data_IF_903041838875
#
_entry.id   IF_903041838875
#
_cell.length_a   1.000
_cell.length_b   1.000
_cell.length_c   1.000
_cell.angle_alpha   90.00
_cell.angle_beta   90.00
_cell.angle_gamma   90.00
#
_symmetry.space_group_name_H-M   'P 1'
#
loop_
_entity.id
_entity.type
_entity.pdbx_description
1 polymer ?
#
# COMPACT_ATOMS: atom_id res chain seq x y z
N UNK A 1 10.11 -10.79 8.19
CA UNK A 1 10.58 -9.53 7.82
C UNK A 1 11.94 -10.75 7.31
N UNK A 2 12.27 -10.03 5.66
CA UNK A 2 13.15 -10.69 5.10
C UNK A 2 14.84 -9.67 5.01
N UNK A 3 15.22 -9.78 5.81
CA UNK A 3 16.43 -9.16 6.14
C UNK A 3 17.22 -9.31 5.09
N UNK A 4 17.48 -10.46 4.21
CA UNK A 4 18.24 -10.63 2.97
C UNK A 4 17.67 -9.51 1.69
N UNK A 5 16.48 -9.12 1.56
CA UNK A 5 16.49 -7.83 0.72
C UNK A 5 16.85 -6.76 0.91
N UNK A 6 16.74 -6.44 2.45
CA UNK A 6 17.46 -5.11 3.11
C UNK A 6 18.67 -5.49 3.06
N UNK A 7 19.34 -6.29 3.13
CA UNK A 7 21.11 -6.09 2.77
C UNK A 7 21.46 -6.24 1.17
N UNK A 8 20.53 -7.03 0.46
CA UNK A 8 20.78 -7.02 -0.97
C UNK A 8 20.75 -5.34 -1.63
N UNK A 9 19.66 -4.70 -1.14
CA UNK A 9 19.75 -3.41 -1.17
C UNK A 9 20.36 -2.38 -0.86
N UNK A 10 20.72 -2.47 0.49
CA UNK A 10 21.58 -1.74 1.29
C UNK A 10 23.45 -1.74 0.18
N UNK A 11 23.75 -3.36 -0.52
CA UNK A 11 24.80 -3.53 -1.12
C UNK A 11 24.62 -3.05 -2.28
N UNK A 12 23.57 -2.84 -3.04
CA UNK A 12 23.39 -1.96 -4.43
C UNK A 12 23.75 -0.34 -4.30
N UNK A 13 23.42 0.01 -2.84
CA UNK A 13 23.60 1.50 -3.10
C UNK A 13 24.95 1.79 -2.04
N UNK A 14 26.00 0.74 -1.48
CA UNK A 14 26.88 0.84 -1.41
C UNK A 14 27.90 1.84 -2.23
N UNK A 15 27.88 1.62 -3.23
CA UNK A 15 28.63 1.99 -4.28
C UNK A 15 28.56 3.59 -4.53
N UNK A 16 26.76 3.93 -4.26
CA UNK A 16 27.10 5.46 -4.03
C UNK A 16 26.88 6.31 -2.95
N UNK A 17 26.99 4.85 -1.59
CA UNK A 17 27.68 6.27 -0.77
C UNK A 17 29.09 6.29 -0.09
N UNK A 18 29.26 7.38 -0.01
CA UNK A 18 30.85 8.14 0.28
C UNK A 18 31.05 7.56 1.80
N UNK A 19 32.07 6.79 1.82
CA UNK A 19 32.74 6.33 2.61
C UNK A 19 32.19 4.99 3.48
N UNK A 20 31.38 4.10 2.69
CA UNK A 20 30.65 3.11 3.13
C UNK A 20 31.90 2.06 3.68
N UNK A 21 31.35 1.56 4.91
CA UNK A 21 31.66 0.37 5.45
C UNK A 21 31.27 -0.69 6.42
N UNK A 22 31.17 -1.58 6.63
CA UNK A 22 30.41 -2.62 7.52
C UNK A 22 31.21 -2.90 9.12
N UNK A 23 30.43 -2.22 9.45
CA UNK A 23 30.83 -2.69 11.25
C UNK A 23 30.55 -3.79 11.91
N UNK A 24 29.50 -4.58 11.68
CA UNK A 24 29.06 -5.72 11.98
C UNK A 24 27.81 -6.11 11.02
N UNK A 25 27.10 -7.68 11.93
CA UNK A 25 26.19 -8.12 10.70
C UNK A 25 24.81 -6.85 10.82
N UNK A 26 24.32 -6.58 9.96
CA UNK A 26 23.66 -5.40 9.58
C UNK A 26 24.05 -4.40 10.10
N UNK A 27 25.67 -4.14 10.13
CA UNK A 27 25.47 -2.55 10.61
C UNK A 27 26.58 -1.62 9.15
N UNK A 28 25.81 -0.82 9.36
CA UNK A 28 26.79 -0.23 8.42
C UNK A 28 27.41 1.74 8.89
N UNK A 29 28.02 1.73 8.20
CA UNK A 29 28.75 2.91 8.53
C UNK A 29 28.95 3.89 7.28
N UNK A 30 28.73 4.75 6.81
CA UNK A 30 28.78 6.49 5.78
C UNK A 30 28.60 7.05 6.16
N UNK A 31 29.10 8.16 5.09
CA UNK A 31 29.12 9.81 4.92
C UNK A 31 27.41 10.02 5.18
N UNK A 32 26.31 10.91 5.66
CA UNK A 32 25.46 10.81 5.34
C UNK A 32 24.92 11.78 4.15
N UNK A 33 24.17 11.26 3.12
CA UNK A 33 23.58 11.69 2.33
C UNK A 33 22.81 12.60 2.30
N UNK A 34 22.28 12.94 3.10
CA UNK A 34 21.39 14.51 3.75
C UNK A 34 22.02 15.95 3.80
N UNK A 35 22.72 15.13 4.59
CA UNK A 35 23.45 16.58 4.80
C UNK A 35 25.07 16.73 5.09
N UNK A 36 25.19 15.82 3.97
CA UNK A 36 26.83 15.75 3.23
C UNK A 36 28.23 15.85 4.56
N UNK A 37 27.59 15.73 5.64
CA UNK A 37 28.76 15.06 7.20
C UNK A 37 29.32 16.65 7.27
N UNK A 38 30.47 16.39 8.05
CA UNK A 38 31.18 17.50 8.08
C UNK A 38 32.21 18.01 7.01
N UNK A 39 31.93 19.06 7.02
CA UNK A 39 32.96 19.92 5.72
C UNK A 39 33.92 20.35 5.68
N UNK A 40 34.40 20.37 7.54
CA UNK A 40 35.86 20.93 7.57
C UNK A 40 36.57 19.46 7.33
N UNK A 41 36.00 18.39 7.87
CA UNK A 41 36.52 16.59 7.92
C UNK A 41 35.86 16.15 6.61
N UNK A 42 36.32 15.62 5.94
CA UNK A 42 35.84 14.54 4.83
C UNK A 42 35.90 12.81 5.23
N UNK A 43 36.79 12.91 6.59
CA UNK A 43 37.26 11.35 7.08
C UNK A 43 35.80 11.00 7.69
N UNK A 44 34.80 11.99 8.32
CA UNK A 44 33.81 11.27 9.38
C UNK A 44 32.88 10.96 8.37
N UNK A 45 32.67 9.99 9.00
CA UNK A 45 31.37 9.03 8.25
C UNK A 45 30.17 9.25 9.60
N UNK A 46 29.10 9.74 9.90
CA UNK A 46 28.38 9.97 10.97
C UNK A 46 26.73 9.38 11.09
N UNK A 47 26.52 8.35 9.39
CA UNK A 47 25.62 7.92 9.65
C UNK A 47 25.96 6.83 9.23
N UNK A 48 24.80 5.88 10.01
CA UNK A 48 24.22 4.67 10.80
C UNK A 48 23.22 3.95 10.32
N UNK A 49 23.43 2.71 9.51
CA UNK A 49 21.75 1.90 9.15
C UNK A 49 22.36 0.73 10.60
N UNK A 50 21.69 0.08 10.90
CA UNK A 50 21.50 -0.65 11.95
C UNK A 50 20.00 -1.67 12.53
N UNK A 51 19.76 -2.47 13.01
CA UNK A 51 18.99 -3.65 12.57
C UNK A 51 17.74 -2.83 13.99
N UNK A 52 16.57 -2.80 14.08
CA UNK A 52 15.05 -2.75 14.65
C UNK A 52 14.17 -3.74 15.17
N UNK A 53 13.68 -3.22 15.61
CA UNK A 53 12.23 -4.29 15.42
C UNK A 53 11.57 -4.54 14.46
N UNK A 54 11.78 -3.63 13.58
CA UNK A 54 9.92 -3.39 12.50
C UNK A 54 11.43 -3.43 10.91
N UNK A 55 12.92 -3.48 11.12
CA UNK A 55 13.60 -3.97 9.84
C UNK A 55 14.76 -2.54 10.23
N UNK A 56 15.15 -2.41 9.18
CA UNK A 56 16.60 -1.50 9.13
C UNK A 56 16.50 0.30 9.00
N UNK A 57 16.94 0.65 10.01
CA UNK A 57 16.94 2.13 9.91
C UNK A 57 17.82 3.04 9.83
N UNK A 58 18.32 3.69 9.24
CA UNK A 58 19.22 4.65 9.02
C UNK A 58 18.95 6.12 10.35
N UNK A 59 20.41 6.19 10.93
CA UNK A 59 20.10 7.68 11.66
C UNK A 59 21.43 8.38 11.62
N UNK A 60 21.46 9.81 11.39
CA UNK A 60 22.80 10.50 11.40
C UNK A 60 22.73 11.19 12.39
N UNK A 61 24.48 10.98 13.20
CA UNK A 61 24.41 11.52 14.38
C UNK A 61 25.02 13.46 14.00
N UNK A 62 25.08 13.75 12.87
CA UNK A 62 25.63 14.82 12.69
C UNK A 62 24.17 15.90 12.35
N UNK A 63 23.14 15.35 11.43
CA UNK A 63 22.30 16.64 11.80
C UNK A 63 20.64 15.53 12.37
N UNK A 64 21.16 14.60 13.36
CA UNK A 64 19.88 13.70 13.95
C UNK A 64 18.88 13.37 13.09
N UNK A 65 19.03 13.45 11.60
CA UNK A 65 18.12 12.56 10.95
C UNK A 65 17.68 11.15 11.42
N UNK A 66 16.23 10.76 11.16
CA UNK A 66 16.18 8.85 11.83
C UNK A 66 15.40 8.93 10.38
N UNK A 67 15.13 8.07 9.50
CA UNK A 67 14.53 7.41 8.37
C UNK A 67 14.76 5.61 8.24
N UNK A 68 13.83 5.30 8.02
CA UNK A 68 13.66 3.65 7.80
C UNK A 68 14.51 3.41 6.15
N UNK A 69 14.82 2.29 6.28
CA UNK A 69 16.11 1.83 4.82
C UNK A 69 15.16 2.14 3.70
N UNK A 70 13.71 2.00 3.62
CA UNK A 70 13.17 2.13 2.20
C UNK A 70 12.60 4.02 2.19
N UNK A 71 12.91 4.69 3.23
CA UNK A 71 12.76 6.32 3.08
C UNK A 71 14.17 6.50 2.44
N UNK A 72 15.15 5.94 3.06
CA UNK A 72 16.25 6.00 2.83
C UNK A 72 16.86 5.87 1.54
N UNK A 73 16.53 4.62 0.52
CA UNK A 73 16.38 4.18 -0.84
C UNK A 73 16.07 5.28 -1.66
N UNK A 74 14.44 6.02 -1.89
CA UNK A 74 13.86 6.69 -2.17
C UNK A 74 14.80 8.08 -1.90
N UNK A 75 15.22 8.60 -0.91
CA UNK A 75 16.04 9.50 -1.35
C UNK A 75 17.28 9.20 -2.24
N UNK A 76 17.79 8.48 -2.36
CA UNK A 76 19.32 8.66 -3.19
C UNK A 76 18.76 8.34 -3.89
N UNK A 77 18.03 7.31 -4.45
CA UNK A 77 17.52 6.66 -6.08
C UNK A 77 16.44 6.21 -5.75
N UNK A 78 15.28 6.68 -6.40
CA UNK A 78 13.79 6.91 -6.89
C UNK A 78 13.33 5.40 -7.69
N UNK A 79 14.21 5.37 -8.24
CA UNK A 79 14.08 4.21 -9.29
C UNK A 79 14.19 2.45 -8.43
N UNK A 80 15.30 2.75 -7.42
CA UNK A 80 15.71 1.95 -7.01
C UNK A 80 14.79 1.36 -5.71
N UNK A 81 14.13 2.50 -5.12
CA UNK A 81 13.45 2.18 -4.27
C UNK A 81 11.76 1.53 -4.90
N UNK A 82 11.16 1.75 -6.22
CA UNK A 82 10.30 1.04 -6.48
C UNK A 82 10.68 -0.54 -6.51
N UNK A 83 11.89 -0.94 -7.31
CA UNK A 83 12.42 -2.11 -7.53
C UNK A 83 12.36 -2.91 -6.04
N UNK A 84 12.85 -2.19 -5.39
CA UNK A 84 13.03 -2.47 -3.52
C UNK A 84 11.65 -3.01 -3.17
N UNK A 85 10.42 -1.89 -3.44
CA UNK A 85 9.09 -2.01 -2.63
C UNK A 85 8.67 -2.90 -3.81
N UNK A 86 8.47 -3.31 -4.87
CA UNK A 86 8.38 -4.45 -5.90
C UNK A 86 8.81 -5.90 -5.47
N UNK A 87 9.78 -6.00 -4.95
CA UNK A 87 10.44 -7.17 -4.24
C UNK A 87 10.32 -7.64 -2.97
N UNK A 88 10.32 -6.24 -2.20
CA UNK A 88 8.92 -6.74 -1.05
C UNK A 88 7.64 -7.39 -0.88
N UNK A 89 6.93 -6.34 -1.68
CA UNK A 89 5.84 -7.30 -2.73
C UNK A 89 5.85 -8.29 -2.50
N UNK A 90 7.01 -8.89 -3.55
CA UNK A 90 6.38 -10.16 -4.41
C UNK A 90 6.69 -11.07 -3.07
N UNK A 91 7.53 -11.13 -2.01
CA UNK A 91 8.02 -11.86 -0.77
C UNK A 91 6.64 -11.61 0.39
N UNK A 92 5.73 -11.23 0.07
CA UNK A 92 4.65 -11.33 1.09
C UNK A 92 4.98 -9.87 2.40
N UNK A 93 5.78 -9.11 2.06
CA UNK A 93 6.26 -7.49 3.45
C UNK A 93 6.22 -7.22 2.92
N UNK A 94 4.97 -6.32 2.47
CA UNK A 94 4.81 -5.03 2.30
C UNK A 94 4.89 -4.01 4.07
N UNK A 95 5.89 -3.26 4.16
CA UNK A 95 6.46 -2.58 5.26
C UNK A 95 5.43 -1.93 6.03
N UNK A 96 3.97 -2.06 5.48
CA UNK A 96 2.51 -1.98 6.50
C UNK A 96 2.19 -3.35 6.93
N UNK A 97 2.30 -3.54 7.84
CA UNK A 97 0.81 -4.64 8.91
C UNK A 97 -0.18 -4.50 7.81
N UNK A 98 -0.47 -5.58 7.24
CA UNK A 98 -1.37 -5.83 6.30
C UNK A 98 -2.72 -5.79 7.18
N UNK A 99 -2.98 -4.60 6.96
CA UNK A 99 -4.28 -4.66 7.58
C UNK A 99 -5.53 -5.91 7.45
N UNK A 100 -5.76 -7.21 8.40
CA UNK A 100 -6.03 -7.88 8.08
C UNK A 100 -7.36 -7.71 7.47
N UNK A 101 -7.83 -7.93 5.62
CA UNK A 101 -8.95 -7.86 4.79
C UNK A 101 -9.93 -8.10 5.64
N UNK A 102 -10.85 -6.86 5.87
CA UNK A 102 -11.72 -7.01 6.96
C UNK A 102 -12.47 -8.11 5.65
N UNK A 103 -12.82 -9.44 6.12
CA UNK A 103 -13.31 -10.10 5.30
C UNK A 103 -15.26 -9.28 5.66
N UNK A 104 -15.10 -8.72 4.56
CA UNK A 104 -16.84 -8.14 4.13
C UNK A 104 -17.57 -9.16 4.07
N UNK A 105 -18.03 -9.93 5.37
CA UNK A 105 -19.19 -11.03 5.31
C UNK A 105 -20.29 -9.71 4.70
N UNK A 106 -20.91 -10.07 3.41
CA UNK A 106 -21.87 -9.53 2.86
C UNK A 106 -22.39 -10.16 3.71
N UNK A 107 -23.17 -9.84 4.62
CA UNK A 107 -24.84 -10.42 5.01
C UNK A 107 -25.43 -10.11 4.16
N UNK A 108 -25.91 -10.54 3.17
CA UNK A 108 -26.97 -10.79 2.31
C UNK A 108 -28.12 -10.11 3.22
N UNK A 109 -28.63 -8.55 2.53
CA UNK A 109 -29.32 -7.75 3.18
C UNK A 109 -30.78 -8.54 2.70
N UNK A 110 -31.47 -9.21 3.52
CA UNK A 110 -32.76 -10.13 4.07
C UNK A 110 -33.65 -9.11 3.60
N UNK A 111 -33.85 -8.82 2.43
CA UNK A 111 -34.79 -7.73 1.83
C UNK A 111 -36.28 -8.30 3.23
N UNK A 112 -36.70 -7.66 4.03
CA UNK A 112 -37.77 -8.52 4.99
C UNK A 112 -39.31 -8.80 3.91
N UNK A 113 -39.56 -9.32 3.76
CA UNK A 113 -41.02 -9.63 3.49
C UNK A 113 -42.40 -8.37 3.82
N UNK A 114 -41.59 -7.62 4.82
CA UNK A 114 -42.67 -6.39 5.10
C UNK A 114 -42.27 -5.43 4.00
N UNK A 115 -41.42 -5.18 2.84
CA UNK A 115 -41.68 -3.96 2.15
C UNK A 115 -42.57 -4.19 0.89
N UNK A 116 -43.11 -5.40 1.10
CA UNK A 116 -43.86 -5.69 0.01
C UNK A 116 -45.33 -5.85 0.64
N UNK A 117 -45.62 -5.09 2.13
CA UNK A 117 -46.47 -5.40 2.37
C UNK A 117 -47.58 -4.10 2.45
N UNK A 118 -46.22 -2.90 2.57
CA UNK A 118 -46.38 -1.65 2.91
C UNK A 118 -47.01 -1.16 1.31
N UNK A 119 -46.69 -1.81 0.35
CA UNK A 119 -47.05 -1.40 -1.14
C UNK A 119 -48.49 -1.77 -2.06
N UNK A 120 -48.72 -3.32 -1.17
CA UNK A 120 -49.58 -4.18 -1.93
C UNK A 120 -51.18 -3.19 -2.44
N UNK A 121 -51.45 -2.16 -1.87
CA UNK A 121 -52.40 -1.21 -2.25
C UNK A 121 -52.07 -0.22 -3.31
N UNK A 122 -50.89 0.10 -3.78
CA UNK A 122 -50.41 1.22 -4.12
C UNK A 122 -49.52 1.05 -5.55
N UNK A 123 -49.11 -0.32 -5.83
CA UNK A 123 -48.18 -0.57 -6.85
C UNK A 123 -49.37 -1.63 -7.39
N UNK A 124 -49.37 -1.38 -9.19
CA UNK A 124 -50.11 -2.38 -9.71
C UNK A 124 -49.46 -3.06 -10.58
N UNK A 125 -49.04 -4.66 -10.17
CA UNK A 125 -48.08 -5.11 -11.34
C UNK A 125 -48.23 -4.98 -12.68
N UNK A 126 -47.12 -5.14 -13.29
CA UNK A 126 -47.46 -4.62 -14.75
C UNK A 126 -48.25 -5.48 -15.95
N UNK A 127 -48.83 -6.88 -15.04
CA UNK A 127 -49.59 -8.12 -15.60
C UNK A 127 -51.13 -7.94 -15.60
N UNK A 128 -51.41 -6.17 -14.97
CA UNK A 128 -52.82 -6.38 -14.94
C UNK A 128 -53.03 -4.53 -15.44
N UNK A 129 -52.30 -4.50 -15.81
CA UNK A 129 -52.05 -3.10 -17.00
C UNK A 129 -52.90 -3.16 -17.96
N UNK A 130 -53.75 -2.45 -19.03
CA UNK A 130 -53.73 -2.69 -20.07
C UNK A 130 -52.61 -2.53 -21.19
N UNK A 131 -52.47 -3.24 -22.47
CA UNK A 131 -51.74 -3.45 -22.82
C UNK A 131 -51.09 -1.87 -23.59
N UNK A 132 -51.32 -1.08 -23.53
CA UNK A 132 -51.63 0.77 -24.11
C UNK A 132 -51.04 1.46 -22.89
N UNK A 133 -50.74 1.04 -21.69
CA UNK A 133 -50.08 1.63 -20.54
C UNK A 133 -48.94 2.07 -20.66
N UNK A 134 -48.70 3.15 -20.39
CA UNK A 134 -46.97 3.88 -20.47
C UNK A 134 -45.90 3.08 -19.95
N UNK A 135 -46.17 2.26 -19.00
CA UNK A 135 -45.30 1.36 -18.12
C UNK A 135 -45.22 0.18 -19.09
N UNK A 136 -46.20 -0.33 -19.91
CA UNK A 136 -45.50 -1.67 -20.73
C UNK A 136 -45.32 -1.34 -22.26
N UNK A 137 -45.67 -0.39 -22.53
CA UNK A 137 -44.89 1.05 -23.63
C UNK A 137 -43.19 0.81 -23.24
N UNK A 138 -42.79 1.05 -22.30
CA UNK A 138 -41.62 1.69 -21.91
C UNK A 138 -41.24 0.11 -21.55
N UNK A 139 -41.32 -0.66 -20.83
CA UNK A 139 -40.79 -1.96 -20.70
C UNK A 139 -40.49 -2.41 -22.04
N UNK A 140 -41.20 -3.38 -22.70
CA UNK A 140 -41.24 -2.99 -24.14
C UNK A 140 -40.30 -2.38 -24.81
N UNK A 141 -40.09 -1.34 -24.99
CA UNK A 141 -38.77 -0.56 -25.26
C UNK A 141 -37.60 -0.73 -25.34
N UNK A 142 -37.48 -1.67 -23.70
CA UNK A 142 -36.01 -1.67 -22.94
C UNK A 142 -36.12 -3.05 -22.89
N UNK A 143 -36.76 -4.06 -23.75
CA UNK A 143 -36.95 -5.44 -24.07
C UNK A 143 -36.55 -6.07 -22.22
N UNK A 144 -37.10 -5.64 -21.93
CA UNK A 144 -37.86 -6.13 -20.40
C UNK A 144 -38.73 -7.49 -20.67
N UNK A 145 -38.93 -8.45 -20.11
CA UNK A 145 -39.85 -9.50 -20.54
C UNK A 145 -41.27 -9.45 -19.22
N UNK A 146 -42.99 -8.55 -19.82
CA UNK A 146 -43.68 -8.93 -19.19
C UNK A 146 -44.76 -9.78 -19.22
N UNK A 147 -44.19 -10.90 -18.35
CA UNK A 147 -45.15 -11.83 -18.25
C UNK A 147 -46.64 -11.49 -18.06
N UNK A 148 -47.30 -11.68 -18.76
CA UNK A 148 -48.96 -12.16 -17.90
C UNK A 148 -49.66 -13.51 -17.45
#
# INVERSE_FOLDING_TARGET
>A
MSMWIDQKYIGILSIRLDKFSAKGDYTYNFRCPVCGDSQTNRNKARGYIFPMKDGLFYKCHNCAVSLSLGTLINKIDPALYKEYCLERYKTGETGRKAHKAHSFVFKPVKFGSSMTDDFKGVLTPLSKLPDDHEAILYAQSRKIPVDK
#
